data_IF_362916870472
#
_entry.id   IF_362916870472
#
_cell.length_a   1.000
_cell.length_b   1.000
_cell.length_c   1.000
_cell.angle_alpha   90.00
_cell.angle_beta   90.00
_cell.angle_gamma   90.00
#
_symmetry.space_group_name_H-M   'P 1'
#
loop_
_entity.id
_entity.type
_entity.pdbx_description
1 polymer ?
#
# COMPACT_ATOMS: atom_id res chain seq x y z
N UNK A 1 46.56 -36.89 -23.86
CA UNK A 1 45.88 -35.66 -24.43
C UNK A 1 44.33 -36.19 -23.88
N UNK A 2 43.41 -35.16 -22.50
CA UNK A 2 42.06 -36.14 -22.27
C UNK A 2 41.77 -35.74 -20.92
N UNK A 3 43.00 -35.25 -19.88
CA UNK A 3 42.41 -34.49 -18.91
C UNK A 3 41.38 -33.39 -18.22
N UNK A 4 42.17 -32.28 -19.68
CA UNK A 4 41.95 -30.89 -19.35
C UNK A 4 40.22 -30.70 -20.46
N UNK A 5 39.86 -31.56 -21.20
CA UNK A 5 38.67 -32.00 -21.54
C UNK A 5 37.50 -32.04 -21.02
N UNK A 6 37.63 -32.61 -19.70
CA UNK A 6 36.75 -33.43 -18.76
C UNK A 6 36.00 -32.07 -17.79
N UNK A 7 36.91 -31.15 -16.96
CA UNK A 7 37.08 -30.05 -16.08
C UNK A 7 36.36 -29.45 -17.28
N UNK A 8 36.28 -28.91 -18.10
CA UNK A 8 36.00 -27.60 -19.70
C UNK A 8 34.37 -28.21 -18.86
N UNK A 9 33.98 -29.30 -19.49
CA UNK A 9 32.93 -29.74 -19.42
C UNK A 9 32.09 -29.59 -18.11
N UNK A 10 32.47 -29.64 -16.92
CA UNK A 10 31.80 -29.44 -15.62
C UNK A 10 31.85 -27.85 -15.36
N UNK A 11 32.69 -26.60 -15.84
CA UNK A 11 32.63 -26.03 -15.93
C UNK A 11 31.59 -25.18 -16.57
N UNK A 12 31.32 -25.92 -18.11
CA UNK A 12 30.13 -25.04 -18.63
C UNK A 12 28.23 -25.60 -18.42
N UNK A 13 28.40 -26.81 -17.32
CA UNK A 13 27.09 -27.05 -17.15
C UNK A 13 26.95 -26.41 -16.00
N UNK A 14 27.58 -25.68 -15.07
CA UNK A 14 27.66 -25.23 -13.94
C UNK A 14 27.33 -23.67 -14.15
N UNK A 15 27.61 -23.09 -15.89
CA UNK A 15 27.14 -21.43 -15.80
C UNK A 15 25.76 -21.45 -16.42
N UNK A 16 25.21 -22.04 -16.65
CA UNK A 16 23.53 -22.05 -16.68
C UNK A 16 22.64 -22.33 -15.48
N UNK A 17 22.71 -22.11 -14.51
CA UNK A 17 21.93 -22.22 -12.61
C UNK A 17 21.78 -20.93 -12.19
N UNK A 18 22.16 -19.44 -13.43
CA UNK A 18 21.88 -18.49 -12.63
C UNK A 18 21.18 -17.63 -13.77
N UNK A 19 19.97 -16.63 -13.08
CA UNK A 19 18.91 -16.59 -13.65
C UNK A 19 17.70 -17.15 -14.05
N UNK A 20 17.00 -17.39 -13.17
CA UNK A 20 15.46 -17.85 -13.16
C UNK A 20 15.17 -17.31 -11.96
N UNK A 21 15.81 -16.61 -11.47
CA UNK A 21 14.97 -15.79 -10.16
C UNK A 21 13.83 -14.88 -11.01
N UNK A 22 12.66 -15.84 -11.01
CA UNK A 22 11.62 -15.23 -11.38
C UNK A 22 11.34 -13.53 -11.11
N UNK A 23 11.16 -12.55 -11.83
CA UNK A 23 10.42 -11.37 -11.64
C UNK A 23 8.46 -11.55 -10.23
N UNK A 24 8.38 -12.82 -10.25
CA UNK A 24 8.06 -12.90 -9.24
C UNK A 24 8.00 -12.08 -8.07
N UNK A 25 9.10 -12.32 -7.56
CA UNK A 25 9.61 -10.95 -6.66
C UNK A 25 8.90 -9.18 -6.55
N UNK A 26 8.53 -9.41 -8.03
CA UNK A 26 8.56 -7.96 -8.49
C UNK A 26 6.56 -8.05 -8.58
N UNK A 27 5.85 -8.92 -8.55
CA UNK A 27 4.34 -9.29 -8.17
C UNK A 27 3.87 -9.85 -6.96
N UNK A 28 4.89 -9.88 -6.22
CA UNK A 28 4.42 -10.42 -4.63
C UNK A 28 4.45 -9.72 -3.88
N UNK A 29 4.63 -8.39 -3.86
CA UNK A 29 4.65 -7.62 -2.73
C UNK A 29 3.51 -6.66 -2.84
N UNK A 30 2.81 -6.33 -3.59
CA UNK A 30 1.50 -6.01 -3.54
C UNK A 30 0.53 -6.92 -3.04
N UNK A 31 0.15 -7.89 -3.05
CA UNK A 31 -0.27 -8.94 -2.06
C UNK A 31 -0.15 -8.88 -0.67
N UNK A 32 0.93 -8.73 0.07
CA UNK A 32 1.65 -8.84 1.48
C UNK A 32 1.40 -7.49 2.10
N UNK A 33 1.18 -6.38 1.66
CA UNK A 33 0.94 -5.26 2.38
C UNK A 33 -0.22 -4.46 2.10
N UNK A 34 -0.81 -4.82 1.08
CA UNK A 34 -2.04 -4.12 0.73
C UNK A 34 -3.07 -4.82 1.88
N UNK A 35 -3.95 -4.18 2.28
CA UNK A 35 -5.04 -4.81 3.40
C UNK A 35 -5.88 -5.19 2.27
N UNK A 36 -6.95 -6.23 2.69
CA UNK A 36 -8.11 -6.77 1.84
C UNK A 36 -9.05 -5.30 1.74
N UNK A 37 -9.66 -5.07 0.81
CA UNK A 37 -10.19 -4.10 0.50
C UNK A 37 -11.70 -4.46 0.79
N UNK A 38 -12.28 -5.89 1.10
CA UNK A 38 -13.67 -6.28 1.38
C UNK A 38 -13.27 -5.55 2.88
N UNK A 39 -12.27 -6.65 3.54
CA UNK A 39 -11.90 -5.80 5.00
C UNK A 39 -12.39 -4.66 5.30
N UNK A 40 -11.77 -3.80 4.82
CA UNK A 40 -11.07 -2.34 4.94
C UNK A 40 -12.43 -1.54 4.74
N UNK A 41 -13.66 -2.13 3.78
CA UNK A 41 -15.06 -1.11 4.00
C UNK A 41 -15.74 -2.13 4.63
N UNK A 42 -16.14 -3.30 4.81
CA UNK A 42 -16.53 -4.34 6.09
C UNK A 42 -16.70 -3.90 7.53
N UNK A 43 -14.92 -3.50 8.12
CA UNK A 43 -14.83 -2.97 9.31
C UNK A 43 -15.90 -1.72 10.02
N UNK A 44 -15.56 -0.95 8.98
CA UNK A 44 -16.23 0.58 9.53
C UNK A 44 -17.02 0.90 8.50
N UNK A 45 -17.67 0.77 7.61
CA UNK A 45 -18.23 2.13 6.42
C UNK A 45 -19.41 0.86 6.60
N UNK A 46 -19.69 -0.54 6.36
CA UNK A 46 -20.96 -1.18 6.29
C UNK A 46 -21.62 -1.07 7.40
N UNK A 47 -20.92 -0.53 8.44
CA UNK A 47 -21.57 -1.44 9.94
C UNK A 47 -22.48 0.51 10.35
N UNK A 48 -22.19 1.39 9.09
CA UNK A 48 -22.68 2.75 8.87
C UNK A 48 -23.74 2.93 8.28
N UNK A 49 -25.38 2.51 8.10
CA UNK A 49 -25.86 2.79 7.19
C UNK A 49 -26.25 3.88 6.02
N UNK A 50 -25.82 3.48 4.95
CA UNK A 50 -25.88 4.65 4.16
C UNK A 50 -24.04 4.98 3.80
N UNK A 51 -22.89 4.98 4.73
CA UNK A 51 -22.34 5.58 4.54
C UNK A 51 -20.97 5.27 3.44
N UNK A 52 -21.57 4.21 2.64
CA UNK A 52 -21.10 3.53 1.72
C UNK A 52 -20.68 4.25 0.74
N UNK A 53 -22.70 4.73 0.74
CA UNK A 53 -23.20 5.06 -0.64
C UNK A 53 -23.11 6.60 -0.41
N UNK A 54 -22.83 7.22 0.75
CA UNK A 54 -22.40 8.82 0.83
C UNK A 54 -21.34 8.64 0.34
N UNK A 55 -20.32 8.31 0.39
CA UNK A 55 -18.90 7.93 0.16
C UNK A 55 -18.68 7.98 -1.37
N UNK A 56 -19.00 7.26 -1.84
CA UNK A 56 -19.03 7.10 -3.58
C UNK A 56 -20.17 7.96 -4.16
N UNK A 57 -21.07 8.46 -3.81
CA UNK A 57 -22.02 9.61 -4.28
C UNK A 57 -21.14 10.97 -4.01
N UNK A 58 -20.73 11.34 -3.00
CA UNK A 58 -19.47 12.02 -2.82
C UNK A 58 -18.40 12.26 -3.88
N UNK A 59 -17.75 11.32 -4.22
CA UNK A 59 -16.80 11.29 -5.65
C UNK A 59 -17.60 11.29 -6.36
N UNK A 60 -18.49 10.63 -6.37
CA UNK A 60 -19.52 10.63 -8.30
C UNK A 60 -19.75 12.32 -8.57
N UNK A 61 -20.36 12.80 -7.52
CA UNK A 61 -20.52 14.52 -7.62
C UNK A 61 -19.67 15.50 -7.12
N UNK A 62 -18.70 15.03 -6.70
CA UNK A 62 -16.97 15.70 -6.18
C UNK A 62 -17.67 16.65 -5.46
N UNK A 63 -18.67 16.53 -4.47
CA UNK A 63 -18.99 17.18 -3.58
C UNK A 63 -19.38 16.01 -2.46
N UNK A 64 -18.42 16.39 -1.25
CA UNK A 64 -18.78 15.72 -0.41
C UNK A 64 -20.16 15.92 0.74
N UNK A 65 -20.39 15.14 1.28
CA UNK A 65 -22.02 14.89 1.68
C UNK A 65 -21.79 13.83 2.71
N UNK A 66 -21.46 14.08 4.29
CA UNK A 66 -21.26 13.03 4.71
C UNK A 66 -22.15 12.98 6.10
N UNK A 67 -22.57 11.93 7.02
CA UNK A 67 -23.46 12.08 8.37
C UNK A 67 -22.31 12.48 9.10
N UNK A 68 -22.54 12.89 10.70
CA UNK A 68 -20.98 12.64 11.52
C UNK A 68 -21.16 11.32 11.84
N UNK A 69 -21.80 9.99 11.93
CA UNK A 69 -21.58 8.93 12.49
C UNK A 69 -20.39 8.48 11.25
N UNK A 70 -20.90 8.72 10.02
CA UNK A 70 -20.51 8.54 8.73
C UNK A 70 -18.60 8.99 8.87
N UNK A 71 -18.18 9.84 9.35
CA UNK A 71 -17.28 10.51 9.84
C UNK A 71 -16.44 9.88 11.26
N UNK A 72 -17.27 9.63 11.87
CA UNK A 72 -16.76 9.00 13.03
C UNK A 72 -16.46 7.85 12.73
N UNK A 73 -17.06 6.77 11.58
CA UNK A 73 -16.70 5.63 11.19
C UNK A 73 -15.06 5.75 10.39
N UNK A 74 -15.53 6.51 9.29
CA UNK A 74 -14.01 7.28 9.06
C UNK A 74 -12.78 7.47 9.88
N UNK A 75 -12.92 7.59 10.65
CA UNK A 75 -12.14 8.61 12.18
C UNK A 75 -11.20 6.90 12.81
N UNK A 76 -12.59 6.39 12.70
CA UNK A 76 -12.48 4.78 13.66
C UNK A 76 -11.55 3.56 12.51
N UNK A 77 -11.84 4.02 11.15
CA UNK A 77 -10.73 2.75 10.31
C UNK A 77 -9.29 3.07 10.69
N UNK A 78 -8.96 1.58 10.21
CA UNK A 78 -7.46 1.33 10.71
C UNK A 78 -6.67 2.59 9.28
N UNK A 79 -5.23 2.52 9.81
CA UNK A 79 -4.78 3.61 9.29
C UNK A 79 -4.20 2.91 7.85
N UNK A 80 -4.31 1.39 7.40
CA UNK A 80 -3.44 0.65 6.51
C UNK A 80 -4.95 1.00 5.28
N UNK A 81 -5.77 0.60 5.98
CA UNK A 81 -7.30 0.65 5.38
C UNK A 81 -7.39 2.13 4.79
N UNK A 82 -7.75 3.33 5.62
CA UNK A 82 -7.60 4.60 5.23
C UNK A 82 -6.59 5.18 3.79
N UNK A 83 -5.35 4.67 3.95
CA UNK A 83 -4.15 4.90 3.00
C UNK A 83 -4.52 4.06 1.58
N UNK A 84 -4.80 2.75 2.26
CA UNK A 84 -4.92 1.91 0.97
C UNK A 84 -6.25 2.90 0.13
N UNK A 85 -7.71 3.13 0.67
CA UNK A 85 -8.81 3.14 -0.66
C UNK A 85 -8.44 4.70 -0.33
N UNK A 86 -7.99 5.58 0.36
CA UNK A 86 -7.54 6.99 -0.36
C UNK A 86 -6.12 7.49 -1.05
N UNK A 87 -6.06 6.52 -1.48
CA UNK A 87 -4.37 6.15 -2.33
C UNK A 87 -4.77 5.36 -3.52
N UNK A 88 -5.69 4.74 -3.77
CA UNK A 88 -5.63 3.82 -4.81
C UNK A 88 -6.93 4.07 -5.48
N UNK A 89 -6.97 3.43 -7.00
CA UNK A 89 -8.14 3.78 -8.24
C UNK A 89 -8.56 5.04 -8.09
N UNK A 90 -9.94 5.37 -7.88
CA UNK A 90 -10.43 6.69 -8.06
C UNK A 90 -10.78 7.18 -7.11
N UNK A 91 -10.41 6.84 -5.73
CA UNK A 91 -9.99 7.64 -4.14
C UNK A 91 -8.98 8.29 -4.60
N UNK A 92 -8.83 9.42 -4.63
CA UNK A 92 -7.34 9.96 -4.99
C UNK A 92 -6.81 10.65 -3.01
N UNK A 93 -5.96 11.19 -2.73
CA UNK A 93 -5.36 11.65 -1.35
C UNK A 93 -5.89 13.01 -1.55
N UNK A 94 -6.25 13.26 -2.76
CA UNK A 94 -6.80 14.70 -2.71
C UNK A 94 -8.51 14.70 -2.33
N UNK A 95 -9.19 13.69 -2.56
CA UNK A 95 -10.60 13.23 -2.26
C UNK A 95 -10.32 13.21 -0.88
N UNK A 96 -9.01 12.46 -0.30
CA UNK A 96 -9.23 12.18 1.15
C UNK A 96 -9.09 13.34 2.15
N UNK A 97 -8.54 14.02 1.56
CA UNK A 97 -8.47 15.76 2.20
C UNK A 97 -10.03 16.13 2.19
N UNK A 98 -10.60 16.44 1.17
CA UNK A 98 -11.82 16.55 1.06
C UNK A 98 -12.47 16.16 2.09
N UNK A 99 -12.98 15.03 2.08
CA UNK A 99 -13.01 14.19 3.28
C UNK A 99 -13.00 14.85 4.83
N UNK A 100 -11.83 14.32 5.20
CA UNK A 100 -11.31 15.44 6.40
C UNK A 100 -11.60 16.62 6.25
N UNK A 101 -11.89 17.75 5.57
CA UNK A 101 -12.01 18.86 5.97
C UNK A 101 -13.29 18.84 6.47
N UNK A 102 -14.55 18.39 5.44
CA UNK A 102 -16.06 18.49 5.94
C UNK A 102 -16.00 17.67 6.81
N UNK A 103 -15.43 16.66 7.65
CA UNK A 103 -15.57 15.77 8.97
C UNK A 103 -14.76 16.60 10.18
N UNK A 104 -13.67 17.54 9.64
CA UNK A 104 -13.67 18.68 10.74
C UNK A 104 -14.32 19.48 10.88
N UNK A 105 -15.42 20.44 9.65
CA UNK A 105 -16.44 21.08 9.95
C UNK A 105 -17.70 20.54 10.69
N UNK A 106 -17.39 19.02 10.99
CA UNK A 106 -18.86 18.48 11.76
C UNK A 106 -18.23 18.19 13.19
N UNK A 107 -16.70 18.98 13.54
CA UNK A 107 -16.40 18.60 14.86
C UNK A 107 -15.58 17.13 15.03
N UNK A 108 -15.67 16.38 14.09
CA UNK A 108 -14.32 14.74 13.40
C UNK A 108 -13.16 15.51 13.26
N UNK A 109 -12.25 15.49 14.04
CA UNK A 109 -11.06 15.32 13.56
C UNK A 109 -10.47 13.95 13.40
N UNK A 110 -9.95 13.87 12.08
CA UNK A 110 -9.36 12.75 10.94
C UNK A 110 -7.83 12.78 11.33
N UNK A 111 -7.43 12.32 11.50
CA UNK A 111 -5.36 11.78 11.19
C UNK A 111 -4.86 12.93 10.50
N UNK A 112 -3.96 13.22 10.43
CA UNK A 112 -2.53 13.63 8.92
C UNK A 112 -2.99 13.26 7.86
N UNK A 113 -3.12 14.08 6.88
CA UNK A 113 -3.32 13.05 5.39
C UNK A 113 -2.37 12.29 4.85
N UNK A 114 -3.27 11.25 4.35
CA UNK A 114 -2.23 9.89 4.00
C UNK A 114 -1.00 10.61 3.19
N UNK A 115 0.07 9.82 3.68
CA UNK A 115 1.24 10.07 3.53
C UNK A 115 1.14 9.15 2.44
N UNK A 116 1.09 9.08 0.96
CA UNK A 116 1.63 8.37 -0.27
C UNK A 116 2.34 6.86 0.51
N UNK A 117 2.21 6.00 1.05
CA UNK A 117 3.05 5.06 1.85
C UNK A 117 3.90 4.89 -0.19
N UNK A 118 4.91 5.55 0.06
CA UNK A 118 5.88 4.24 -0.95
C UNK A 118 6.56 3.61 0.38
N UNK A 119 6.29 2.47 -0.22
CA UNK A 119 7.30 1.39 0.86
C UNK A 119 9.04 1.86 0.96
N UNK A 120 8.87 2.54 1.78
CA UNK A 120 10.77 3.48 2.04
C UNK A 120 11.32 1.35 1.40
N UNK A 121 11.71 1.58 0.32
CA UNK A 121 13.01 0.66 -0.28
C UNK A 121 14.11 0.80 0.91
N UNK A 122 14.06 -0.30 1.93
CA UNK A 122 15.23 -0.63 2.82
C UNK A 122 16.58 -0.47 2.06
N UNK A 123 17.59 0.91 1.94
CA UNK A 123 18.51 0.91 1.23
C UNK A 123 19.29 0.16 1.80
N UNK A 124 20.33 -0.62 1.11
CA UNK A 124 21.09 -1.90 2.02
C UNK A 124 21.88 -0.98 2.50
N UNK A 125 22.33 -0.95 3.80
CA UNK A 125 22.80 -0.31 4.58
C UNK A 125 24.01 0.82 4.16
N UNK A 126 24.37 2.05 4.17
CA UNK A 126 25.48 2.62 3.90
C UNK A 126 26.35 2.43 5.16
N UNK A 127 27.41 1.45 3.97
CA UNK A 127 28.40 1.00 5.04
C UNK A 127 29.09 1.95 6.01
N UNK A 128 28.80 2.11 7.80
CA UNK A 128 29.78 2.59 8.20
C UNK A 128 30.96 1.83 8.32
N UNK A 129 32.22 2.64 7.48
CA UNK A 129 33.78 2.22 7.40
C UNK A 129 33.79 2.36 9.32
N UNK A 130 35.11 1.82 9.22
CA UNK A 130 36.24 1.81 9.87
C UNK A 130 36.64 1.66 11.50
N UNK A 131 36.75 0.53 11.71
CA UNK A 131 38.29 -0.10 12.63
C UNK A 131 38.95 -1.29 12.83
N UNK A 132 40.39 -1.02 12.09
CA UNK A 132 41.16 -1.69 11.62
C UNK A 132 42.09 -1.65 12.99
N UNK A 133 42.11 -2.58 13.82
CA UNK A 133 43.17 -3.16 14.94
C UNK A 133 43.94 -3.64 13.87
#
# INVERSE_FOLDING_TARGET
MGSVQHHLLLFTAVAFAIAITPAFSVLGWDERYSPDPVVCWEEVINKVDGCVHDIYASLAKNKVNLSFECCEAVRGMDFRCKNWIFNHGRFTPEFGNQIKGFCASLGVTLPPSYQIYYPEHDTPGHGDGDRRD
#
